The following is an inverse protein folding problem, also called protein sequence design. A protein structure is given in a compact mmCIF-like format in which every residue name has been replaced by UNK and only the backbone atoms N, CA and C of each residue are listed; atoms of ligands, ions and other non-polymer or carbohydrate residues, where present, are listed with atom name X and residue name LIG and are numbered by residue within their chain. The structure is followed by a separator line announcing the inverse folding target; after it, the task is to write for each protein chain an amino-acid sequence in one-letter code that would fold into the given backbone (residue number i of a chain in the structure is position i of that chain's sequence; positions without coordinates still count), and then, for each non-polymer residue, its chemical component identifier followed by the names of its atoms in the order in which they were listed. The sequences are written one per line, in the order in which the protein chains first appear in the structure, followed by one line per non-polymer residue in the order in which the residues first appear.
data_IF_933354480344
#
_entry.id   IF_933354480344
#
_cell.length_a   1.000
_cell.length_b   1.000
_cell.length_c   1.000
_cell.angle_alpha   90.00
_cell.angle_beta   90.00
_cell.angle_gamma   90.00
#
_symmetry.space_group_name_H-M   'P 1'
#
loop_
_entity.id
_entity.type
_entity.pdbx_description
1 polymer ?
#
# COMPACT_ATOMS: atom_id res chain seq x y z
N UNK A 1 -46.64 26.74 -54.03
CA UNK A 1 -46.90 25.48 -54.50
C UNK A 1 -45.60 24.66 -54.08
N UNK A 2 -45.31 23.51 -52.76
CA UNK A 2 -44.48 22.23 -52.60
C UNK A 2 -43.20 22.07 -53.14
N UNK A 3 -42.36 21.83 -52.04
CA UNK A 3 -40.91 20.95 -52.57
C UNK A 3 -39.90 21.03 -51.66
N UNK A 4 -39.64 20.52 -50.86
CA UNK A 4 -38.43 20.00 -49.59
C UNK A 4 -37.34 20.30 -49.59
N UNK A 5 -36.81 20.39 -48.71
CA UNK A 5 -36.45 19.66 -47.43
C UNK A 5 -35.00 19.26 -47.59
N UNK A 6 -34.05 19.48 -46.51
CA UNK A 6 -32.83 19.26 -45.83
C UNK A 6 -31.72 17.73 -46.55
N UNK A 7 -30.44 18.00 -46.75
CA UNK A 7 -29.84 17.73 -45.65
C UNK A 7 -28.55 18.51 -45.20
N UNK A 8 -28.66 19.30 -44.08
CA UNK A 8 -27.53 19.34 -43.06
C UNK A 8 -26.43 18.00 -43.24
N UNK A 9 -25.24 18.52 -43.52
CA UNK A 9 -24.10 17.00 -42.79
C UNK A 9 -24.13 17.22 -41.78
N UNK A 10 -24.79 16.94 -40.66
CA UNK A 10 -24.75 17.00 -39.07
C UNK A 10 -24.10 16.27 -38.56
N UNK A 11 -22.49 16.35 -38.05
CA UNK A 11 -21.58 15.51 -37.11
C UNK A 11 -22.62 14.79 -36.02
N UNK A 12 -22.89 13.74 -36.12
CA UNK A 12 -23.89 13.39 -34.38
C UNK A 12 -23.19 12.99 -33.38
N UNK A 13 -23.67 14.18 -32.76
CA UNK A 13 -22.83 14.47 -31.18
C UNK A 13 -23.46 13.49 -30.52
N UNK A 14 -23.37 11.82 -30.17
CA UNK A 14 -24.01 10.88 -29.51
C UNK A 14 -23.20 9.43 -29.64
N UNK A 15 -22.23 9.36 -28.58
CA UNK A 15 -21.77 7.83 -28.15
C UNK A 15 -20.95 8.06 -26.87
N UNK A 16 -21.74 8.61 -25.84
CA UNK A 16 -21.54 8.39 -24.40
C UNK A 16 -21.36 6.59 -24.25
N UNK A 17 -19.94 6.32 -24.08
CA UNK A 17 -20.27 4.85 -23.52
C UNK A 17 -20.83 4.08 -22.39
N UNK A 18 -22.40 3.78 -23.00
CA UNK A 18 -22.92 2.75 -22.48
C UNK A 18 -22.66 1.86 -21.44
N UNK A 19 -21.27 1.31 -21.66
CA UNK A 19 -20.87 0.09 -20.58
C UNK A 19 -20.95 0.40 -19.21
N UNK A 20 -20.98 1.69 -18.77
CA UNK A 20 -20.67 2.26 -17.66
C UNK A 20 -22.03 2.08 -16.77
N UNK A 21 -23.38 2.53 -17.43
CA UNK A 21 -24.68 2.40 -17.28
C UNK A 21 -25.34 1.30 -17.20
N UNK A 22 -24.76 0.28 -17.63
CA UNK A 22 -25.27 -1.27 -17.87
C UNK A 22 -24.92 -2.16 -16.87
N UNK A 23 -23.82 -1.66 -16.02
CA UNK A 23 -22.94 -2.64 -15.21
C UNK A 23 -24.27 -2.49 -13.54
N UNK A 24 -24.65 -1.42 -13.33
CA UNK A 24 -26.10 -0.58 -12.57
C UNK A 24 -27.06 -0.91 -12.74
N UNK A 25 -27.88 -1.64 -14.23
CA UNK A 25 -29.07 -1.39 -14.28
C UNK A 25 -29.48 -2.76 -14.73
N UNK A 26 -28.65 -3.99 -14.63
CA UNK A 26 -28.68 -5.40 -15.57
C UNK A 26 -28.19 -6.52 -14.36
N UNK A 27 -29.10 -6.01 -13.10
CA UNK A 27 -29.18 -7.25 -12.41
C UNK A 27 -30.51 -7.90 -12.96
N UNK A 28 -30.26 -8.30 -14.38
CA UNK A 28 -32.04 -9.19 -15.36
C UNK A 28 -31.02 -9.76 -16.03
N UNK A 29 -30.16 -10.59 -15.47
CA UNK A 29 -30.24 -12.19 -16.49
C UNK A 29 -29.06 -12.29 -17.94
N UNK A 30 -28.10 -11.44 -18.02
CA UNK A 30 -27.40 -12.14 -18.98
C UNK A 30 -25.70 -12.67 -18.13
N UNK A 31 -25.64 -13.98 -18.57
CA UNK A 31 -24.61 -14.91 -17.42
C UNK A 31 -23.30 -14.52 -18.76
N UNK A 32 -21.90 -13.99 -18.24
CA UNK A 32 -21.38 -13.94 -18.87
C UNK A 32 -20.07 -15.59 -18.68
N UNK A 33 -19.56 -16.12 -19.20
CA UNK A 33 -19.57 -17.46 -19.40
C UNK A 33 -18.15 -16.98 -18.35
N UNK A 34 -17.86 -17.44 -16.91
CA UNK A 34 -16.82 -18.00 -16.21
C UNK A 34 -16.67 -19.58 -16.66
N UNK A 35 -16.20 -19.51 -17.77
CA UNK A 35 -15.49 -21.23 -18.00
C UNK A 35 -14.61 -21.46 -17.31
N UNK A 36 -14.84 -22.01 -16.20
CA UNK A 36 -13.47 -22.74 -15.50
C UNK A 36 -14.83 -23.25 -14.05
N UNK A 37 -14.72 -24.31 -13.44
CA UNK A 37 -16.01 -24.69 -12.62
C UNK A 37 -16.11 -24.07 -11.53
N UNK A 38 -17.01 -22.97 -10.98
CA UNK A 38 -16.86 -21.79 -9.74
C UNK A 38 -16.65 -23.23 -8.78
N UNK A 39 -15.39 -22.91 -7.77
CA UNK A 39 -15.55 -23.55 -6.51
C UNK A 39 -16.51 -24.15 -6.29
N UNK A 40 -16.88 -25.17 -5.47
CA UNK A 40 -18.12 -25.19 -4.73
C UNK A 40 -18.26 -24.85 -3.56
N UNK A 41 -19.27 -24.46 -2.88
CA UNK A 41 -19.38 -23.31 -1.63
C UNK A 41 -18.66 -23.98 -0.88
N UNK A 42 -18.55 -25.30 -0.07
CA UNK A 42 -17.65 -25.50 0.94
C UNK A 42 -16.20 -25.70 0.56
N UNK A 43 -15.90 -25.31 -1.07
CA UNK A 43 -14.44 -24.99 -0.86
C UNK A 43 -14.43 -24.00 -0.77
N UNK A 44 -15.47 -22.62 -1.01
CA UNK A 44 -15.31 -21.19 -0.82
C UNK A 44 -14.80 -20.78 0.70
N UNK A 45 -15.36 -21.79 1.77
CA UNK A 45 -14.97 -21.23 2.87
C UNK A 45 -13.45 -21.89 3.40
N UNK A 46 -13.22 -22.88 2.53
CA UNK A 46 -12.45 -23.02 2.42
C UNK A 46 -10.95 -22.25 2.29
N UNK A 47 -11.33 -22.07 0.77
CA UNK A 47 -10.82 -20.82 0.42
C UNK A 47 -10.57 -19.41 1.21
N UNK A 48 -11.48 -18.89 1.40
CA UNK A 48 -11.62 -18.15 2.37
C UNK A 48 -10.47 -18.00 3.86
N UNK A 49 -10.71 -19.36 4.22
CA UNK A 49 -9.68 -19.22 5.53
C UNK A 49 -8.50 -19.69 5.26
N UNK A 50 -7.72 -19.78 3.85
CA UNK A 50 -6.76 -19.93 3.41
C UNK A 50 -6.28 -18.96 2.90
N UNK A 51 -6.62 -17.78 3.01
CA UNK A 51 -6.86 -16.05 2.49
C UNK A 51 -6.55 -15.61 3.92
N UNK A 52 -7.25 -15.87 4.17
CA UNK A 52 -7.14 -15.10 5.69
C UNK A 52 -5.53 -15.87 6.67
N UNK A 53 -5.56 -17.68 6.43
CA UNK A 53 -4.40 -17.84 6.99
C UNK A 53 -2.98 -17.99 6.41
N UNK A 54 -3.29 -17.09 5.36
CA UNK A 54 -1.75 -17.01 4.26
C UNK A 54 -0.70 -15.91 4.83
N UNK A 55 -0.52 -15.41 3.42
CA UNK A 55 0.51 -13.58 4.13
C UNK A 55 -0.21 -13.23 4.99
N UNK A 56 -1.40 -12.89 4.91
CA UNK A 56 -2.31 -12.48 5.70
C UNK A 56 -2.75 -12.43 7.49
N UNK A 57 -2.22 -14.03 7.29
CA UNK A 57 -2.01 -14.40 8.84
C UNK A 57 -2.14 -13.37 9.63
N UNK A 58 -2.64 -13.22 11.00
CA UNK A 58 -2.89 -12.20 11.97
C UNK A 58 -3.13 -10.63 11.91
N UNK A 59 -3.77 -10.52 10.59
CA UNK A 59 -4.13 -9.59 10.34
C UNK A 59 -5.52 -9.18 9.97
N UNK A 60 -5.99 -8.25 10.41
CA UNK A 60 -7.66 -7.66 10.45
C UNK A 60 -7.94 -7.55 9.17
N UNK A 61 -8.98 -8.34 7.93
CA UNK A 61 -9.00 -7.65 7.04
C UNK A 61 -9.35 -6.05 7.07
N UNK A 62 -8.33 -5.77 5.66
CA UNK A 62 -8.86 -4.04 6.32
C UNK A 62 -9.57 -3.82 5.16
N UNK A 63 -10.76 -2.50 4.94
CA UNK A 63 -11.96 -2.24 4.34
C UNK A 63 -12.89 -2.66 5.14
N UNK A 64 -14.44 -2.73 4.39
CA UNK A 64 -15.48 -3.12 4.64
C UNK A 64 -16.45 -3.01 3.41
N UNK A 65 -17.27 -3.91 3.38
CA UNK A 65 -18.42 -4.25 2.46
C UNK A 65 -19.42 -2.95 2.88
N UNK A 66 -19.63 -1.86 2.03
CA UNK A 66 -20.75 -0.98 2.34
C UNK A 66 -22.20 -0.73 1.81
N UNK A 67 -22.87 -0.85 2.22
CA UNK A 67 -24.64 -1.13 1.88
C UNK A 67 -24.83 -0.15 1.72
N UNK A 68 -25.87 -0.11 0.45
CA UNK A 68 -26.85 1.51 -0.10
C UNK A 68 -28.16 0.43 0.21
N UNK A 69 -28.54 -0.20 0.82
CA UNK A 69 -29.54 -1.26 0.93
C UNK A 69 -29.39 -2.57 0.61
N UNK A 70 -30.65 -3.72 1.22
CA UNK A 70 -30.21 -5.29 0.66
C UNK A 70 -29.74 -5.52 -0.75
N UNK A 71 -28.78 -5.97 -0.77
CA UNK A 71 -28.31 -6.53 -2.52
C UNK A 71 -27.99 -5.68 -2.77
N UNK A 72 -27.18 -4.34 -2.47
CA UNK A 72 -26.89 -3.23 -2.97
C UNK A 72 -25.46 -2.88 -2.31
N UNK A 73 -24.43 -2.87 -2.87
CA UNK A 73 -23.19 -1.80 -2.71
C UNK A 73 -23.30 -0.76 -3.06
N UNK A 74 -22.75 0.38 -1.85
CA UNK A 74 -22.53 1.89 -2.63
C UNK A 74 -21.32 2.30 -3.01
N UNK A 75 -21.16 3.00 -3.26
CA UNK A 75 -19.30 3.69 -3.86
C UNK A 75 -19.18 4.11 -2.45
N UNK A 76 -17.85 3.54 -2.48
CA UNK A 76 -16.84 3.78 -1.12
C UNK A 76 -15.84 3.08 -1.26
N UNK A 77 -14.95 4.11 -0.56
CA UNK A 77 -13.30 3.75 -0.52
C UNK A 77 -13.42 2.52 0.22
N UNK A 78 -13.98 2.24 1.35
CA UNK A 78 -13.81 1.08 2.37
C UNK A 78 -13.60 -0.24 1.38
N UNK A 79 -14.57 -0.07 0.18
CA UNK A 79 -14.55 -1.40 -0.54
C UNK A 79 -13.28 -1.82 -1.52
N UNK A 80 -12.80 -0.01 -2.03
CA UNK A 80 -11.09 -0.65 -2.61
C UNK A 80 -10.42 -1.30 -1.53
N UNK A 81 -10.13 -0.56 -0.56
CA UNK A 81 -9.49 -1.49 0.60
C UNK A 81 -9.69 -2.80 0.91
N UNK A 82 -11.02 -3.30 1.11
CA UNK A 82 -11.47 -4.72 1.21
C UNK A 82 -10.61 -5.32 -0.61
N UNK A 83 -10.93 -5.25 -1.36
CA UNK A 83 -11.00 -5.49 -3.19
C UNK A 83 -8.90 -5.50 -2.87
N UNK A 84 -8.46 -4.67 -2.18
CA UNK A 84 -6.92 -4.50 -2.47
C UNK A 84 -6.30 -5.84 -1.56
N UNK A 85 -7.29 -6.06 -0.19
CA UNK A 85 -6.89 -6.58 0.47
C UNK A 85 -6.89 -8.25 0.19
N UNK A 86 -7.68 -8.13 -1.03
CA UNK A 86 -8.02 -9.95 -1.46
C UNK A 86 -6.82 -10.23 -2.70
N UNK A 87 -6.68 -8.65 -3.26
CA UNK A 87 -6.06 -8.29 -4.26
C UNK A 87 -4.62 -9.22 -3.85
N UNK A 88 -4.02 -8.91 -2.70
CA UNK A 88 -2.79 -9.55 -2.09
C UNK A 88 -2.29 -10.69 -2.28
N UNK A 89 -3.67 -11.70 -2.52
CA UNK A 89 -3.65 -13.01 -2.71
C UNK A 89 -3.18 -13.63 -4.03
N UNK A 90 -3.07 -12.65 -4.90
CA UNK A 90 -2.84 -12.59 -6.37
C UNK A 90 -1.63 -13.70 -6.65
N UNK A 91 -1.54 -14.59 -7.80
CA UNK A 91 -0.24 -15.57 -7.56
C UNK A 91 -0.32 -16.85 -6.78
N UNK A 92 -1.22 -16.78 -5.75
CA UNK A 92 -1.61 -17.56 -4.50
C UNK A 92 -3.07 -18.26 -4.94
N UNK A 93 -4.12 -17.35 -5.17
CA UNK A 93 -4.89 -17.62 -5.79
C UNK A 93 -5.48 -17.31 -6.71
N UNK A 94 -6.54 -17.91 -8.01
CA UNK A 94 -6.54 -17.55 -9.21
C UNK A 94 -8.03 -16.07 -9.11
N UNK A 95 -7.99 -15.10 -9.90
CA UNK A 95 -8.84 -14.18 -10.15
C UNK A 95 -10.20 -14.41 -9.79
N UNK A 96 -10.67 -15.69 -10.45
CA UNK A 96 -12.10 -15.97 -9.98
C UNK A 96 -12.15 -16.77 -8.76
N UNK A 97 -11.34 -17.43 -8.03
CA UNK A 97 -11.33 -17.95 -6.37
C UNK A 97 -11.62 -16.59 -5.49
N UNK A 98 -10.47 -15.58 -5.77
CA UNK A 98 -10.83 -14.45 -4.47
C UNK A 98 -11.92 -13.60 -5.41
N UNK A 99 -12.43 -13.40 -6.45
CA UNK A 99 -13.79 -12.58 -6.60
C UNK A 99 -15.03 -13.21 -5.94
N UNK A 100 -15.05 -15.00 -6.19
CA UNK A 100 -16.09 -15.82 -5.60
C UNK A 100 -16.06 -15.73 -3.76
N UNK A 101 -14.86 -15.55 -3.18
CA UNK A 101 -14.73 -15.49 -1.70
C UNK A 101 -15.37 -14.10 -1.70
N UNK A 102 -14.75 -12.93 -2.11
CA UNK A 102 -15.42 -11.61 -1.92
C UNK A 102 -16.88 -11.79 -2.30
N UNK A 103 -17.35 -12.21 -3.27
CA UNK A 103 -18.59 -12.24 -3.28
C UNK A 103 -19.53 -12.78 -2.67
N UNK A 104 -19.04 -13.64 -1.68
CA UNK A 104 -19.82 -14.54 -0.87
C UNK A 104 -19.63 -13.76 0.24
N UNK A 105 -18.87 -13.15 0.76
CA UNK A 105 -18.51 -12.02 1.94
C UNK A 105 -19.30 -10.70 2.00
N UNK A 106 -19.17 -10.16 0.58
CA UNK A 106 -20.46 -9.51 0.30
C UNK A 106 -22.07 -9.42 0.12
N UNK A 107 -22.52 -10.67 0.07
CA UNK A 107 -23.47 -11.46 0.20
C UNK A 107 -23.92 -11.56 2.15
N UNK A 108 -22.65 -11.85 2.64
CA UNK A 108 -23.07 -11.81 3.99
C UNK A 108 -23.13 -10.63 4.46
N UNK A 109 -22.68 -9.96 4.30
CA UNK A 109 -22.34 -8.42 4.49
C UNK A 109 -23.53 -7.26 4.67
N UNK A 110 -23.92 -7.35 2.92
CA UNK A 110 -25.19 -6.20 2.30
C UNK A 110 -26.70 -6.92 2.15
N UNK A 111 -26.42 -8.33 1.86
CA UNK A 111 -27.83 -9.16 1.39
C UNK A 111 -27.27 -10.04 0.31
N UNK A 112 -28.33 -11.27 -0.59
CA UNK A 112 -28.01 -11.67 -1.37
C UNK A 112 -28.30 -10.59 -2.73
N UNK A 113 -27.40 -10.49 -3.40
CA UNK A 113 -27.52 -10.01 -4.78
C UNK A 113 -25.83 -8.79 -4.58
N UNK A 114 -25.07 -8.48 -3.56
CA UNK A 114 -23.95 -7.87 -3.07
C UNK A 114 -22.81 -8.53 -3.72
N UNK A 115 -22.76 -10.27 -3.90
CA UNK A 115 -22.12 -10.52 -4.15
C UNK A 115 -21.42 -10.31 -6.22
N UNK A 116 -23.04 -10.08 -6.34
CA UNK A 116 -22.90 -10.25 -8.40
C UNK A 116 -21.86 -8.89 -8.18
N UNK A 117 -22.50 -7.56 -7.71
CA UNK A 117 -21.73 -6.29 -7.59
C UNK A 117 -20.46 -6.29 -7.18
N UNK A 118 -20.25 -6.78 -6.54
CA UNK A 118 -18.56 -7.06 -5.84
C UNK A 118 -17.50 -7.59 -6.81
N UNK A 119 -18.34 -9.18 -7.77
CA UNK A 119 -17.59 -9.68 -8.75
C UNK A 119 -17.49 -8.29 -9.80
N UNK A 120 -18.39 -7.98 -10.05
CA UNK A 120 -18.45 -6.60 -11.78
C UNK A 120 -17.24 -5.34 -10.97
N UNK A 121 -17.60 -5.04 -10.00
CA UNK A 121 -16.15 -4.13 -9.48
C UNK A 121 -14.80 -4.62 -9.62
N UNK A 122 -14.47 -5.94 -8.87
CA UNK A 122 -13.26 -6.53 -9.15
C UNK A 122 -12.47 -6.52 -10.64
N UNK A 123 -13.79 -6.84 -11.22
CA UNK A 123 -13.37 -6.78 -13.03
C UNK A 123 -13.40 -5.81 -13.30
N UNK A 124 -14.14 -4.38 -13.13
CA UNK A 124 -13.79 -3.03 -13.49
C UNK A 124 -12.47 -2.66 -12.51
N UNK A 125 -12.37 -2.92 -11.80
CA UNK A 125 -11.14 -2.23 -10.75
C UNK A 125 -9.97 -2.69 -11.35
N UNK A 126 -9.83 -4.38 -11.91
CA UNK A 126 -8.50 -5.04 -12.60
C UNK A 126 -8.46 -4.97 -13.69
N UNK A 127 -9.42 -4.14 -14.84
CA UNK A 127 -9.43 -3.48 -15.57
C UNK A 127 -8.49 -1.84 -15.70
N UNK A 128 -9.24 -1.37 -14.80
CA UNK A 128 -8.64 0.27 -14.06
C UNK A 128 -7.30 0.22 -14.05
N UNK A 129 -6.38 -0.86 -13.03
CA UNK A 129 -5.32 -1.01 -13.28
C UNK A 129 -4.41 -1.73 -14.05
N UNK A 130 -5.08 -1.99 -15.21
CA UNK A 130 -4.07 -2.61 -16.44
C UNK A 130 -3.98 -1.31 -17.59
N UNK A 131 -4.63 -0.64 -17.27
CA UNK A 131 -4.62 0.88 -18.36
C UNK A 131 -3.27 0.84 -19.29
N UNK A 132 -2.93 0.50 -19.98
CA UNK A 132 -1.90 0.27 -20.76
C UNK A 132 -2.18 2.74 -21.48
N UNK A 133 -0.86 3.18 -21.29
CA UNK A 133 -1.03 4.77 -21.68
C UNK A 133 0.39 4.78 -21.80
N UNK A 134 0.68 5.44 -23.36
CA UNK A 134 1.73 5.64 -24.03
C UNK A 134 3.08 6.51 -23.15
N UNK A 135 3.89 5.94 -22.85
CA UNK A 135 5.33 6.24 -22.45
C UNK A 135 5.53 8.18 -22.64
N UNK A 136 5.74 8.48 -21.16
CA UNK A 136 5.62 9.77 -20.79
C UNK A 136 7.89 10.11 -21.28
N UNK A 137 8.01 10.77 -22.53
CA UNK A 137 9.10 11.06 -22.73
C UNK A 137 9.96 11.76 -21.82
N UNK A 138 9.65 12.78 -21.14
CA UNK A 138 10.25 13.49 -20.22
C UNK A 138 9.61 13.30 -18.63
N UNK A 139 10.30 13.02 -18.04
CA UNK A 139 9.58 13.06 -16.68
C UNK A 139 10.03 14.33 -16.05
N UNK A 140 8.70 15.06 -15.96
CA UNK A 140 8.54 16.52 -14.93
C UNK A 140 6.83 16.69 -14.60
N UNK A 141 7.19 17.32 -13.78
CA UNK A 141 5.55 17.59 -13.14
C UNK A 141 4.15 17.85 -13.85
N UNK A 142 4.29 18.43 -15.34
CA UNK A 142 3.81 19.28 -16.28
C UNK A 142 3.10 17.76 -17.33
N UNK A 143 4.20 17.05 -17.39
CA UNK A 143 4.30 15.50 -18.39
C UNK A 143 3.22 14.49 -17.30
N UNK A 144 3.51 14.48 -15.87
CA UNK A 144 2.95 13.49 -14.95
C UNK A 144 1.57 14.28 -14.67
N UNK A 145 1.24 15.58 -14.29
CA UNK A 145 0.10 16.16 -14.43
C UNK A 145 -1.27 15.55 -15.91
N UNK A 146 -0.45 15.81 -16.96
CA UNK A 146 -1.46 15.29 -17.81
C UNK A 146 -1.52 13.78 -18.37
N UNK A 147 -0.50 13.18 -17.42
CA UNK A 147 -0.60 11.78 -17.72
C UNK A 147 -1.61 10.90 -16.56
N UNK A 148 -1.54 12.19 -15.41
CA UNK A 148 -2.47 11.83 -13.95
C UNK A 148 -4.35 12.08 -14.97
N UNK A 149 -3.94 13.06 -15.31
CA UNK A 149 -5.68 13.40 -16.44
C UNK A 149 -6.02 12.48 -16.95
N UNK A 150 -5.26 11.93 -17.31
CA UNK A 150 -5.51 10.49 -18.95
C UNK A 150 -5.93 9.38 -18.23
N UNK A 151 -5.31 9.03 -16.80
CA UNK A 151 -5.38 8.03 -16.21
C UNK A 151 -7.17 7.74 -15.38
N UNK A 152 -7.08 8.75 -14.96
CA UNK A 152 -8.14 9.78 -14.21
C UNK A 152 -9.41 9.30 -15.03
N UNK A 153 -9.60 9.94 -16.01
CA UNK A 153 -10.46 10.15 -17.29
C UNK A 153 -10.79 8.38 -17.43
N UNK A 154 -9.55 7.80 -17.76
CA UNK A 154 -9.57 6.13 -17.95
C UNK A 154 -10.11 5.30 -17.17
N UNK A 155 -10.30 5.31 -15.76
CA UNK A 155 -10.74 4.94 -14.69
C UNK A 155 -11.96 4.88 -14.25
N UNK A 156 -11.98 6.51 -14.69
CA UNK A 156 -13.94 6.99 -14.77
C UNK A 156 -14.52 6.45 -15.88
N UNK A 157 -13.91 5.77 -16.79
CA UNK A 157 -14.67 5.13 -18.35
C UNK A 157 -15.07 3.30 -17.95
N UNK A 158 -13.85 3.49 -17.42
CA UNK A 158 -13.13 1.91 -16.88
C UNK A 158 -14.68 1.52 -15.68
N UNK A 159 -14.78 2.48 -14.82
CA UNK A 159 -15.52 2.17 -13.48
C UNK A 159 -16.92 2.17 -13.21
N UNK A 160 -17.22 3.81 -14.32
CA UNK A 160 -18.20 4.93 -14.24
C UNK A 160 -17.88 5.75 -13.31
N UNK A 161 -18.33 6.71 -12.92
CA UNK A 161 -18.23 7.95 -12.15
C UNK A 161 -17.73 7.98 -11.02
N UNK A 162 -18.77 7.24 -10.42
CA UNK A 162 -18.97 6.80 -8.89
C UNK A 162 -18.20 6.33 -8.24
N UNK A 163 -17.88 4.93 -9.01
CA UNK A 163 -16.99 4.02 -8.33
C UNK A 163 -15.74 4.55 -8.78
N UNK A 164 -15.15 4.84 -9.97
CA UNK A 164 -14.22 6.07 -9.99
C UNK A 164 -13.59 7.01 -8.84
N UNK A 165 -14.39 7.71 -9.01
CA UNK A 165 -14.44 8.58 -7.87
C UNK A 165 -14.10 8.23 -6.12
N UNK A 166 -14.74 7.09 -5.91
CA UNK A 166 -14.59 6.59 -4.87
C UNK A 166 -13.21 5.81 -4.12
N UNK A 167 -12.84 5.01 -5.38
CA UNK A 167 -11.49 4.29 -5.59
C UNK A 167 -10.48 5.27 -5.75
N UNK A 168 -10.41 6.12 -6.54
CA UNK A 168 -9.00 6.84 -7.30
C UNK A 168 -9.36 8.20 -6.21
N UNK A 169 -10.27 8.92 -6.62
CA UNK A 169 -10.06 10.48 -6.55
C UNK A 169 -9.63 11.34 -5.22
N UNK A 170 -9.65 10.70 -4.33
CA UNK A 170 -8.79 11.24 -2.91
C UNK A 170 -7.10 11.20 -3.47
N UNK A 171 -6.80 9.88 -4.33
CA UNK A 171 -5.60 9.37 -3.94
C UNK A 171 -5.21 10.80 -5.88
N UNK A 172 -5.67 10.71 -6.06
CA UNK A 172 -5.94 11.99 -7.52
C UNK A 172 -5.54 12.87 -7.24
N UNK A 173 -6.51 13.54 -6.51
CA UNK A 173 -6.36 15.09 -5.59
C UNK A 173 -5.08 15.28 -5.48
N UNK A 174 -4.40 14.05 -4.00
CA UNK A 174 -3.43 14.40 -3.15
C UNK A 174 -2.05 14.48 -4.29
N UNK A 175 -1.99 13.47 -5.49
CA UNK A 175 -1.24 13.63 -6.86
C UNK A 175 -1.11 14.54 -7.40
N UNK A 176 -2.15 15.66 -7.71
CA UNK A 176 -2.27 16.54 -8.64
C UNK A 176 -1.65 17.84 -7.45
N UNK A 177 -2.02 17.46 -6.35
CA UNK A 177 -1.96 18.65 -5.17
C UNK A 177 -0.12 18.49 -5.20
N UNK A 178 0.31 17.41 -5.06
CA UNK A 178 1.45 17.22 -4.61
C UNK A 178 2.71 17.45 -6.38
N UNK A 179 1.81 17.51 -7.31
CA UNK A 179 2.55 18.06 -8.84
C UNK A 179 2.23 19.16 -8.62
N UNK A 180 1.33 20.16 -8.49
CA UNK A 180 1.33 21.58 -8.26
C UNK A 180 1.79 22.34 -7.01
N UNK A 181 2.64 21.73 -5.80
CA UNK A 181 3.18 22.54 -5.11
C UNK A 181 4.69 22.60 -5.46
N UNK A 182 5.31 23.23 -4.72
CA UNK A 182 6.33 24.19 -4.86
C UNK A 182 7.35 23.14 -3.79
N UNK A 183 8.19 22.51 -4.28
CA UNK A 183 9.03 21.83 -3.43
C UNK A 183 9.43 22.13 -2.17
N UNK A 184 9.30 21.57 -0.88
CA UNK A 184 9.35 21.54 0.27
C UNK A 184 10.01 22.22 0.76
N UNK A 185 9.87 23.63 1.20
CA UNK A 185 11.24 24.61 1.99
C UNK A 185 11.76 23.55 3.43
N UNK A 186 12.53 23.26 2.87
CA UNK A 186 13.55 22.39 4.13
C UNK A 186 14.16 23.59 5.18
N UNK A 187 13.43 22.76 6.54
CA UNK A 187 14.84 23.67 7.43
C UNK A 187 13.73 24.35 8.47
N UNK A 188 12.12 24.09 8.54
CA UNK A 188 11.44 24.33 9.97
C UNK A 188 11.69 23.52 11.01
N UNK A 189 12.44 23.57 11.99
CA UNK A 189 11.98 22.35 12.83
C UNK A 189 10.51 22.24 13.58
N UNK A 190 9.89 21.05 13.58
CA UNK A 190 8.72 21.11 14.18
C UNK A 190 8.99 21.20 15.43
N UNK A 191 8.38 21.66 15.98
CA UNK A 191 7.85 22.00 17.33
C UNK A 191 7.32 20.80 18.54
N UNK A 192 8.16 19.63 18.48
CA UNK A 192 8.00 18.91 19.22
C UNK A 192 8.30 19.35 20.96
N UNK A 193 7.05 19.20 21.92
CA UNK A 193 7.12 19.10 23.63
C UNK A 193 8.15 17.87 23.90
N UNK A 194 9.12 18.41 24.59
CA UNK A 194 10.18 17.81 25.48
C UNK A 194 11.35 17.71 24.40
N UNK A 195 11.20 18.02 22.83
CA UNK A 195 12.34 17.59 22.23
C UNK A 195 13.90 18.14 22.72
N UNK A 196 14.05 19.05 23.55
CA UNK A 196 15.73 19.81 24.16
C UNK A 196 16.00 19.06 24.89
N UNK A 197 14.56 18.39 26.22
CA UNK A 197 15.22 17.57 27.05
C UNK A 197 15.59 16.55 26.38
N UNK A 198 15.07 15.81 25.23
CA UNK A 198 15.68 14.45 25.01
C UNK A 198 16.64 14.51 24.20
N UNK A 199 17.23 15.66 23.18
CA UNK A 199 17.87 16.00 22.76
C UNK A 199 19.16 16.12 23.81
N UNK A 200 19.02 16.83 24.94
CA UNK A 200 20.08 17.17 25.87
C UNK A 200 20.35 15.70 26.48
N UNK A 201 19.21 14.47 26.64
CA UNK A 201 19.56 13.44 27.54
C UNK A 201 20.39 12.37 26.70
N UNK A 202 19.59 12.57 24.94
CA UNK A 202 21.08 11.76 24.22
C UNK A 202 21.84 12.02 23.96
N UNK A 203 22.83 13.54 24.09
CA UNK A 203 23.68 14.18 24.27
C UNK A 203 24.70 13.99 25.13
N UNK A 204 24.27 13.79 26.77
CA UNK A 204 24.76 13.42 27.77
C UNK A 204 24.84 12.21 28.06
N UNK A 205 24.32 10.87 27.33
CA UNK A 205 24.16 9.87 27.36
C UNK A 205 25.17 9.56 25.97
N UNK A 206 25.34 10.09 25.11
CA UNK A 206 26.34 10.04 24.23
C UNK A 206 28.00 10.46 24.63
N UNK A 207 28.37 11.41 25.72
CA UNK A 207 29.34 12.13 25.78
C UNK A 207 29.58 11.08 26.95
N UNK A 208 28.82 10.73 27.73
CA UNK A 208 29.37 9.36 29.13
C UNK A 208 29.57 7.87 28.02
N UNK A 209 29.43 7.87 27.10
CA UNK A 209 29.69 6.46 26.62
C UNK A 209 31.36 6.71 25.79
N UNK A 210 31.17 8.01 25.30
CA UNK A 210 32.47 8.39 24.52
C UNK A 210 33.77 8.59 25.33
N UNK A 211 33.56 9.00 27.13
CA UNK A 211 34.42 8.80 27.80
C UNK A 211 34.68 7.95 28.23
N UNK A 212 33.78 6.49 28.38
CA UNK A 212 33.88 5.45 28.77
C UNK A 212 34.68 4.50 27.88
N UNK A 213 34.60 4.69 26.66
CA UNK A 213 35.42 4.11 25.61
C UNK A 213 36.70 4.84 25.15
N UNK A 214 37.26 6.48 25.61
CA UNK A 214 38.32 6.86 25.63
C UNK A 214 39.67 6.21 26.80
N UNK A 215 38.44 6.05 28.25
CA UNK A 215 38.99 5.64 29.57
C UNK A 215 39.59 3.96 28.85
N UNK A 216 38.89 3.03 28.71
CA UNK A 216 38.90 1.74 27.71
C UNK A 216 39.90 1.56 26.71
N UNK A 217 40.19 2.56 26.16
CA UNK A 217 41.36 2.22 24.76
C UNK A 217 42.49 2.92 25.70
N UNK A 218 42.29 3.40 26.51
CA UNK A 218 43.96 3.81 26.65
C UNK A 218 44.38 2.88 27.61
N UNK A 219 43.68 1.68 28.63
CA UNK A 219 44.20 0.93 29.50
C UNK A 219 44.34 -0.42 28.60
N UNK A 220 43.64 -0.77 27.08
CA UNK A 220 43.68 -1.52 26.46
C UNK A 220 45.26 -1.24 26.09
N UNK A 221 45.62 -0.15 25.44
CA UNK A 221 46.69 0.28 25.01
C UNK A 221 47.89 -0.20 26.24
N UNK A 222 47.77 0.02 27.37
CA UNK A 222 48.86 -0.14 28.26
C UNK A 222 49.22 -1.94 28.01
N UNK A 223 47.66 -2.34 28.16
CA UNK A 223 48.16 -4.30 28.33
C UNK A 223 48.61 -4.36 26.78
N UNK A 224 48.26 -4.00 25.52
CA UNK A 224 48.92 -4.37 24.38
C UNK A 224 50.09 -3.66 24.48
N UNK A 225 50.89 -2.90 25.20
CA UNK A 225 52.33 -2.47 25.59
C UNK A 225 52.95 -3.56 26.29
N UNK A 226 52.83 -4.22 27.14
CA UNK A 226 52.58 -5.09 28.05
C UNK A 226 53.60 -6.55 27.30
N UNK A 227 54.82 -7.23 27.25
CA UNK A 227 55.36 -7.43 26.03
C UNK A 227 55.65 -8.95 27.26
N UNK A 228 54.98 -9.02 28.41
CA UNK A 228 55.23 -10.27 29.36
C UNK A 228 54.22 -10.88 29.48
N UNK A 229 52.45 -10.32 28.97
CA UNK A 229 51.55 -11.21 28.50
C UNK A 229 51.10 -11.73 26.77
N UNK A 230 50.77 -13.44 27.36
CA UNK A 230 50.23 -13.74 26.16
C UNK A 230 49.03 -12.90 25.48
N UNK A 231 48.92 -13.39 24.10
CA UNK A 231 48.12 -13.30 23.23
C UNK A 231 46.08 -13.67 23.92
N UNK A 232 46.12 -15.07 24.31
CA UNK A 232 45.23 -14.92 25.05
C UNK A 232 44.72 -14.57 26.63
N UNK A 233 45.61 -14.58 26.95
CA UNK A 233 45.93 -13.42 27.97
C UNK A 233 45.45 -11.88 27.95
N UNK A 234 45.78 -11.27 26.78
CA UNK A 234 45.22 -10.33 26.64
C UNK A 234 44.55 -9.62 26.87
N UNK A 235 43.55 -11.14 25.20
CA UNK A 235 42.40 -11.04 25.18
C UNK A 235 41.30 -11.22 26.42
N UNK A 236 41.68 -11.91 26.93
CA UNK A 236 40.99 -12.48 28.86
C UNK A 236 40.76 -10.41 29.11
N UNK A 237 42.19 -9.93 29.35
CA UNK A 237 41.70 -8.99 29.69
C UNK A 237 40.95 -7.54 29.09
N UNK A 238 41.01 -7.61 27.88
CA UNK A 238 40.31 -6.76 27.00
C UNK A 238 39.18 -7.25 27.30
N UNK A 239 38.47 -8.32 27.79
CA UNK A 239 37.02 -8.59 27.98
C UNK A 239 36.52 -8.59 29.18
N UNK A 240 37.79 -8.49 30.10
CA UNK A 240 37.36 -7.83 31.16
C UNK A 240 37.26 -6.48 31.40
N UNK A 241 37.86 -5.77 30.78
CA UNK A 241 37.67 -4.25 31.18
C UNK A 241 36.45 -3.74 30.16
N UNK A 242 35.63 -4.57 28.67
CA UNK A 242 34.47 -4.10 28.70
C UNK A 242 33.75 -4.67 29.76
N UNK A 243 33.38 -5.82 30.55
CA UNK A 243 32.62 -6.02 31.05
C UNK A 243 32.35 -5.35 32.71
N UNK A 244 33.67 -4.76 32.93
CA UNK A 244 34.21 -3.68 34.08
C UNK A 244 33.13 -2.20 33.58
N UNK A 245 33.34 -2.00 32.16
CA UNK A 245 33.12 -0.14 31.97
C UNK A 245 31.41 -0.27 31.32
N UNK A 246 31.14 -1.44 30.77
CA UNK A 246 29.77 -1.37 29.51
C UNK A 246 28.46 -2.35 29.91
N UNK A 247 27.66 -1.74 30.49
CA UNK A 247 26.10 -2.52 30.57
C UNK A 247 25.82 -3.73 29.19
N UNK A 248 25.36 -4.65 29.85
CA UNK A 248 25.08 -5.72 29.07
C UNK A 248 24.59 -5.86 27.72
N UNK A 249 24.02 -4.78 27.34
CA UNK A 249 23.78 -4.54 26.07
C UNK A 249 24.66 -3.80 25.00
N UNK A 250 25.55 -3.39 25.73
CA UNK A 250 26.33 -1.90 25.20
C UNK A 250 27.75 -3.01 24.83
N UNK A 251 27.90 -4.41 25.76
CA UNK A 251 29.10 -5.02 25.20
C UNK A 251 29.23 -4.92 23.75
N UNK A 252 28.58 -5.77 23.42
CA UNK A 252 28.63 -6.09 21.87
C UNK A 252 29.40 -4.65 20.92
N UNK A 253 28.73 -4.09 21.17
CA UNK A 253 28.86 -2.82 20.15
C UNK A 253 30.54 -2.03 21.06
N UNK A 254 30.81 -2.29 22.20
CA UNK A 254 31.62 -1.83 22.82
C UNK A 254 32.91 -2.73 22.32
N UNK A 255 33.14 -4.25 22.15
CA UNK A 255 34.17 -4.52 21.66
C UNK A 255 34.38 -4.67 20.41
N UNK A 256 33.34 -4.44 19.69
CA UNK A 256 33.37 -3.75 18.12
C UNK A 256 34.34 -2.26 18.00
N UNK A 257 34.03 -1.78 18.86
CA UNK A 257 35.00 -0.43 19.13
C UNK A 257 36.58 -0.57 19.63
N UNK A 258 36.16 -1.40 20.25
CA UNK A 258 37.73 -1.35 20.98
C UNK A 258 38.26 -2.81 20.73
N UNK A 259 37.93 -3.49 19.54
CA UNK A 259 38.99 -4.83 18.98
C UNK A 259 39.36 -4.77 17.75
N UNK A 260 38.50 -3.97 16.80
CA UNK A 260 39.28 -3.47 15.40
C UNK A 260 40.39 -2.81 15.23
N UNK A 261 41.48 -2.72 16.10
CA UNK A 261 42.76 -1.67 16.08
C UNK A 261 44.12 -2.10 16.44
#
# INVERSE_FOLDING_TARGET
MFGRGETSGGIRPDRVPEAAQAVVAEARGEVFPFSRAEPAVGELDTIRAQIVGGVLAGTDPDGAWVCAGPGRLRADHQIRRRIDWYGNQLGRFTPEAIAAAMAQEADEACGRGAGLAARAIWQAYREAQTIDLPSIGRLDAKALAKRLETISAARRRAMGQDWGEAFFGAEERLLAERLSAPPPVSGVPLPLPDADARIAAVEAAWANWAQRISVSKEEIRKLQQDKGLSDAEREAQVNAIVEAHFEPAERLRARTVLGDG
#
